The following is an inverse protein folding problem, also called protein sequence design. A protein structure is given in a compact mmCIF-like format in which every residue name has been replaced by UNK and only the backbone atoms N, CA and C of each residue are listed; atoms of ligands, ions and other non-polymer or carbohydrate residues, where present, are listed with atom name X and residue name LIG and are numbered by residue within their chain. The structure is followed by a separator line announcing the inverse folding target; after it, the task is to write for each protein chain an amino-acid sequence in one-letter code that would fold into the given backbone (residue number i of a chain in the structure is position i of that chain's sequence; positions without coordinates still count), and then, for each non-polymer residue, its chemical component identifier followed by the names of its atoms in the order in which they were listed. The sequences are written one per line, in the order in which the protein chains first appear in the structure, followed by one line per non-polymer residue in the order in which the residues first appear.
data_IF_364775022803
#
_entry.id   IF_364775022803
#
_cell.length_a   1.000
_cell.length_b   1.000
_cell.length_c   1.000
_cell.angle_alpha   90.00
_cell.angle_beta   90.00
_cell.angle_gamma   90.00
#
_symmetry.space_group_name_H-M   'P 1'
#
loop_
_entity.id
_entity.type
_entity.pdbx_description
1 polymer ?
#
# COMPACT_ATOMS: atom_id res chain seq x y z
N UNK A 1 0.38 -3.22 0.11
CA UNK A 1 -0.01 -3.82 1.64
C UNK A 1 -1.07 -3.10 2.27
N UNK A 2 -1.03 -1.97 2.90
CA UNK A 2 -1.46 -1.45 3.84
C UNK A 2 -3.09 -1.00 3.29
N UNK A 3 -2.99 -0.54 2.04
CA UNK A 3 -4.27 -0.03 1.64
C UNK A 3 -4.97 -1.35 1.03
N UNK A 4 -4.39 -2.99 0.56
CA UNK A 4 -5.38 -4.00 0.84
C UNK A 4 -6.33 -4.08 2.44
N UNK A 5 -5.67 -3.92 2.84
CA UNK A 5 -5.50 -4.22 4.38
C UNK A 5 -6.75 -3.37 5.19
N UNK A 6 -6.81 -2.26 4.72
CA UNK A 6 -7.73 -1.06 5.02
C UNK A 6 -8.57 -0.81 3.88
N UNK A 7 -9.07 0.07 3.58
CA UNK A 7 -9.96 0.47 2.43
C UNK A 7 -9.69 0.69 0.66
N UNK A 8 -8.71 -0.15 0.46
CA UNK A 8 -8.05 0.76 -0.44
C UNK A 8 -7.71 1.74 -0.83
N UNK A 9 -7.21 2.07 -1.99
CA UNK A 9 -7.00 3.23 -2.32
C UNK A 9 -5.95 3.67 -3.42
N UNK A 10 -5.16 4.49 -3.97
CA UNK A 10 -4.61 4.90 -5.03
C UNK A 10 -3.17 4.83 -5.17
N UNK A 11 -2.00 4.76 -5.55
CA UNK A 11 -0.60 5.07 -5.72
C UNK A 11 -0.21 5.61 -6.55
N UNK A 12 0.46 6.68 -6.72
CA UNK A 12 0.89 7.61 -7.72
C UNK A 12 2.42 7.32 -7.62
N UNK A 13 3.06 6.48 -8.79
CA UNK A 13 4.26 6.52 -8.76
C UNK A 13 4.93 7.58 -9.91
N UNK A 14 5.84 8.35 -9.45
CA UNK A 14 6.82 9.28 -10.71
C UNK A 14 5.74 10.79 -9.87
N UNK A 15 5.28 10.92 -8.75
CA UNK A 15 4.97 12.52 -8.38
C UNK A 15 5.51 12.17 -6.65
N UNK A 16 6.04 13.42 -6.68
CA UNK A 16 7.08 13.99 -5.49
C UNK A 16 6.28 14.52 -4.04
N UNK A 17 6.36 14.57 -3.22
CA UNK A 17 5.98 14.78 -1.76
C UNK A 17 5.55 16.01 -1.63
N UNK A 18 6.02 16.97 -2.47
CA UNK A 18 5.14 18.09 -2.76
C UNK A 18 3.53 18.37 -3.79
N UNK A 19 3.44 17.20 -4.22
CA UNK A 19 3.01 16.80 -5.50
C UNK A 19 3.23 17.38 -6.80
N UNK A 20 4.56 17.84 -6.91
CA UNK A 20 4.74 17.86 -8.31
C UNK A 20 5.22 16.78 -8.93
N UNK A 21 5.21 16.94 -10.59
CA UNK A 21 5.04 15.67 -11.53
C UNK A 21 7.16 15.46 -11.52
N UNK A 22 7.29 14.42 -11.07
CA UNK A 22 8.63 13.93 -11.23
C UNK A 22 8.66 12.94 -12.94
N UNK A 23 7.68 12.38 -13.04
CA UNK A 23 7.85 11.50 -13.81
C UNK A 23 8.23 10.04 -13.62
N UNK A 24 7.72 9.46 -14.58
CA UNK A 24 8.92 7.82 -14.90
C UNK A 24 9.46 7.71 -16.31
N UNK A 25 10.50 7.35 -17.13
CA UNK A 25 11.19 7.41 -17.82
C UNK A 25 10.27 6.08 -18.43
N UNK A 26 10.30 5.02 -18.23
CA UNK A 26 9.61 3.83 -19.03
C UNK A 26 8.60 2.96 -18.11
N UNK A 27 7.43 3.25 -17.93
CA UNK A 27 6.26 2.94 -17.06
C UNK A 27 6.00 1.45 -17.14
N UNK A 28 5.81 1.15 -18.38
CA UNK A 28 5.90 -0.65 -18.45
C UNK A 28 7.25 -1.42 -17.79
N UNK A 29 8.34 -1.02 -17.82
CA UNK A 29 9.11 -1.87 -16.91
C UNK A 29 9.28 -1.38 -15.52
N UNK A 30 8.84 -0.03 -15.42
CA UNK A 30 8.21 0.37 -14.12
C UNK A 30 6.88 -0.42 -13.22
N UNK A 31 6.28 -0.76 -13.76
CA UNK A 31 5.06 -1.81 -13.45
C UNK A 31 5.71 -2.91 -13.63
N UNK A 32 6.23 -3.69 -14.12
CA UNK A 32 6.81 -4.91 -14.09
C UNK A 32 7.84 -4.81 -12.74
N UNK A 33 8.71 -3.99 -12.53
CA UNK A 33 9.54 -4.02 -11.45
C UNK A 33 8.51 -4.41 -9.98
N UNK A 34 7.35 -3.19 -9.80
CA UNK A 34 6.44 -3.03 -8.72
C UNK A 34 6.21 -4.49 -8.44
N UNK A 35 5.37 -4.87 -9.76
CA UNK A 35 4.44 -6.56 -9.64
C UNK A 35 5.20 -7.53 -9.46
N UNK A 36 6.40 -7.96 -9.60
CA UNK A 36 7.27 -8.44 -8.75
C UNK A 36 7.95 -8.21 -7.58
N UNK A 37 8.22 -7.26 -7.14
CA UNK A 37 8.65 -6.63 -5.46
C UNK A 37 7.38 -7.38 -4.91
N UNK A 38 5.70 -6.70 -5.24
CA UNK A 38 4.97 -7.44 -4.56
C UNK A 38 4.95 -8.63 -4.26
N UNK A 39 4.88 -9.32 -5.70
CA UNK A 39 4.61 -10.92 -5.37
C UNK A 39 5.75 -11.74 -4.69
N UNK A 40 6.58 -10.95 -4.29
CA UNK A 40 7.74 -11.40 -3.10
C UNK A 40 7.74 -11.28 -2.21
N UNK A 41 7.38 -9.63 -1.95
CA UNK A 41 7.40 -9.27 -0.52
C UNK A 41 6.03 -10.10 0.09
N UNK A 42 4.82 -9.65 -0.62
CA UNK A 42 4.04 -9.93 -0.07
C UNK A 42 2.73 -11.39 0.27
N UNK A 43 2.28 -11.56 1.73
CA UNK A 43 1.83 -12.82 1.54
C UNK A 43 0.15 -12.35 2.20
N UNK A 44 -0.93 -12.51 2.00
CA UNK A 44 -1.26 -13.78 0.84
C UNK A 44 -0.78 -12.65 -0.37
N UNK A 45 -1.17 -13.42 -1.48
CA UNK A 45 -0.54 -12.58 -3.09
C UNK A 45 -1.98 -11.80 -3.19
N UNK A 46 -1.47 -10.44 -3.33
CA UNK A 46 -2.05 -9.58 -3.77
C UNK A 46 -2.47 -8.98 -4.92
N UNK A 47 -1.91 -9.83 -5.87
CA UNK A 47 -1.64 -9.08 -7.46
C UNK A 47 -2.93 -9.09 -8.11
N UNK A 48 -3.82 -10.22 -8.04
CA UNK A 48 -5.56 -9.99 -8.34
C UNK A 48 -6.54 -8.70 -8.07
N UNK A 49 -5.78 -7.85 -7.17
CA UNK A 49 -6.25 -6.64 -6.33
C UNK A 49 -6.04 -5.36 -6.51
N UNK A 50 -4.62 -5.31 -7.60
CA UNK A 50 -4.31 -3.95 -7.99
C UNK A 50 -4.43 -4.15 -9.45
N UNK A 51 -4.47 -2.90 -9.85
CA UNK A 51 -4.67 -2.62 -11.36
C UNK A 51 -3.78 -1.48 -11.49
N UNK A 52 -3.35 -1.30 -12.86
CA UNK A 52 -2.23 -0.43 -13.53
C UNK A 52 -2.37 0.25 -13.96
N UNK A 53 -1.86 1.49 -13.95
CA UNK A 53 -2.42 2.22 -15.23
C UNK A 53 -1.51 3.57 -15.71
N UNK A 54 -1.43 3.85 -16.58
CA UNK A 54 0.14 4.67 -16.99
C UNK A 54 -0.74 5.92 -17.49
N UNK A 55 -0.73 7.43 -16.80
CA UNK A 55 -1.23 8.50 -16.86
C UNK A 55 -0.27 9.29 -17.29
N UNK A 56 -0.91 10.35 -18.46
CA UNK A 56 0.36 11.16 -19.02
C UNK A 56 -0.35 12.50 -18.25
N UNK A 57 0.58 13.30 -17.53
CA UNK A 57 0.20 14.86 -17.28
C UNK A 57 2.05 15.40 -17.13
N UNK A 58 1.21 16.85 -17.70
CA UNK A 58 2.33 17.73 -18.16
C UNK A 58 3.12 16.95 -19.14
N UNK A 59 2.88 16.27 -19.59
CA UNK A 59 3.95 15.74 -20.92
C UNK A 59 4.95 14.55 -19.77
N UNK A 60 4.62 14.48 -18.67
CA UNK A 60 5.25 13.48 -17.93
C UNK A 60 4.50 11.91 -17.95
N UNK A 61 5.30 10.82 -17.76
CA UNK A 61 4.22 9.68 -17.53
C UNK A 61 4.50 9.17 -16.13
N UNK A 62 3.34 8.99 -15.33
CA UNK A 62 3.34 8.27 -14.33
C UNK A 62 2.86 6.71 -14.01
N UNK A 63 2.62 6.06 -13.00
CA UNK A 63 1.73 4.99 -13.12
C UNK A 63 1.09 5.14 -11.84
N UNK A 64 -0.58 5.05 -11.72
CA UNK A 64 -1.09 4.96 -11.02
C UNK A 64 -1.39 3.11 -10.87
N UNK A 65 -1.07 2.82 -9.08
CA UNK A 65 -1.48 1.66 -8.90
C UNK A 65 -2.79 1.70 -7.80
N UNK A 66 -3.58 0.92 -8.82
CA UNK A 66 -5.08 1.47 -7.55
C UNK A 66 -4.57 0.16 -6.88
N UNK A 67 -4.99 -0.11 -5.73
CA UNK A 67 -5.04 -1.34 -4.75
C UNK A 67 -6.56 -1.24 -4.12
N UNK A 68 -7.19 -2.23 -4.58
CA UNK A 68 -8.64 -2.94 -4.25
C UNK A 68 -8.58 -3.14 -2.68
N UNK A 69 -9.37 -3.24 -2.08
CA UNK A 69 -9.43 -3.97 -0.49
C UNK A 69 -9.37 -5.51 -0.73
N UNK A 70 -8.37 -5.86 0.07
CA UNK A 70 -8.24 -7.56 -0.66
C UNK A 70 -9.51 -8.35 0.56
N UNK A 71 -9.43 -9.84 0.39
CA UNK A 71 -10.36 -10.19 1.09
C UNK A 71 -9.64 -11.06 1.97
N UNK A 72 -8.57 -11.88 1.79
CA UNK A 72 -7.38 -12.82 2.79
C UNK A 72 -7.26 -11.92 3.77
N UNK A 73 -7.77 -11.12 4.51
CA UNK A 73 -6.68 -10.16 5.20
C UNK A 73 -6.38 -10.87 7.20
N UNK A 74 -5.44 -10.73 7.22
CA UNK A 74 -4.16 -9.92 7.03
C UNK A 74 -3.28 -10.08 6.02
N UNK A 75 -3.05 -9.53 5.08
CA UNK A 75 -1.85 -9.19 3.97
C UNK A 75 0.00 -8.62 5.04
N UNK A 76 0.41 -9.23 5.09
CA UNK A 76 1.54 -9.31 5.80
C UNK A 76 3.14 -9.18 4.76
N UNK A 77 4.26 -8.71 5.07
CA UNK A 77 5.20 -8.91 4.63
C UNK A 77 6.15 -10.30 5.13
N UNK A 78 6.43 -11.10 3.50
CA UNK A 78 6.90 -12.57 3.51
C UNK A 78 7.66 -12.53 4.71
N UNK A 79 9.02 -11.66 4.53
CA UNK A 79 10.22 -11.80 5.36
C UNK A 79 9.76 -11.41 6.73
N UNK A 80 8.31 -10.92 7.49
CA UNK A 80 8.38 -10.76 8.58
C UNK A 80 7.51 -11.66 9.10
N UNK A 81 6.40 -12.44 8.59
CA UNK A 81 5.48 -12.96 8.71
C UNK A 81 4.24 -12.53 9.16
N UNK A 82 3.47 -12.68 9.98
CA UNK A 82 2.19 -12.24 10.23
C UNK A 82 2.55 -12.27 11.87
N UNK A 83 3.53 -11.17 12.20
CA UNK A 83 3.50 -10.30 13.44
C UNK A 83 3.38 -8.99 13.12
N UNK A 84 3.67 -8.15 14.41
CA UNK A 84 3.42 -6.63 14.14
C UNK A 84 4.42 -6.02 13.62
N UNK A 85 5.52 -6.53 13.04
CA UNK A 85 6.48 -5.94 12.43
C UNK A 85 6.28 -5.95 11.03
N UNK A 86 5.47 -7.40 10.55
CA UNK A 86 4.64 -7.10 9.47
C UNK A 86 3.74 -6.92 8.92
N UNK A 87 2.29 -6.71 9.87
CA UNK A 87 1.43 -6.35 8.87
C UNK A 87 1.17 -5.18 9.45
N UNK A 88 0.89 -4.09 8.11
CA UNK A 88 0.62 -2.65 8.48
C UNK A 88 -0.66 -2.99 8.15
N UNK A 89 -1.58 -1.60 8.61
CA UNK A 89 -3.01 -1.02 8.34
C UNK A 89 -2.87 0.94 8.02
N UNK A 90 -3.44 1.16 7.10
CA UNK A 90 -3.71 2.04 6.92
C UNK A 90 -4.55 2.95 7.88
N UNK A 91 -4.35 3.84 8.09
CA UNK A 91 -5.39 5.15 9.09
C UNK A 91 -5.08 6.55 8.38
N UNK A 92 -5.95 6.62 7.93
CA UNK A 92 -5.86 8.52 7.09
C UNK A 92 -5.44 8.20 6.32
N UNK A 93 -4.04 9.70 6.58
CA UNK A 93 -3.02 9.41 5.31
C UNK A 93 -2.00 8.51 6.00
N UNK A 94 -1.55 7.90 6.78
CA UNK A 94 -0.47 6.93 7.72
C UNK A 94 -0.81 5.78 7.46
N UNK A 95 0.54 4.81 7.74
CA UNK A 95 0.40 3.78 7.01
C UNK A 95 1.23 3.14 9.06
N UNK A 96 0.09 2.50 9.91
CA UNK A 96 0.67 2.13 11.03
C UNK A 96 1.22 1.02 11.43
N UNK A 97 2.18 0.34 12.26
CA UNK A 97 1.99 -1.36 12.47
C UNK A 97 0.78 -1.87 13.53
N UNK A 98 0.30 -2.67 13.14
CA UNK A 98 -0.67 -4.06 13.39
C UNK A 98 -0.74 -4.66 14.73
N UNK A 99 -1.14 -4.02 16.03
CA UNK A 99 -0.79 -4.93 17.31
C UNK A 99 -0.88 -6.09 16.97
N UNK A 100 -0.88 -6.95 18.23
CA UNK A 100 -1.14 -8.14 18.09
C UNK A 100 -2.55 -8.14 18.06
N UNK A 101 -2.94 -7.93 18.96
CA UNK A 101 -4.77 -7.69 18.97
C UNK A 101 -4.73 -7.52 17.79
N UNK A 102 -4.65 -6.52 17.11
CA UNK A 102 -5.77 -5.83 15.77
C UNK A 102 -4.65 -7.15 14.87
N UNK A 103 -4.07 -8.13 14.68
CA UNK A 103 -3.72 -9.61 14.46
C UNK A 103 -4.90 -10.24 14.40
N UNK A 104 -4.77 -10.60 15.58
CA UNK A 104 -5.91 -11.57 16.08
C UNK A 104 -7.40 -11.58 15.61
N UNK A 105 -7.15 -10.40 15.82
CA UNK A 105 -9.02 -9.98 15.18
C UNK A 105 -9.17 -10.21 13.84
N UNK A 106 -8.52 -9.44 13.13
CA UNK A 106 -8.38 -9.92 11.66
C UNK A 106 -8.26 -11.07 10.98
N UNK A 107 -7.98 -12.17 11.93
CA UNK A 107 -7.62 -13.55 11.30
C UNK A 107 -8.90 -13.73 11.61
N UNK A 108 -9.42 -14.23 13.38
CA UNK A 108 -11.18 -14.20 13.66
C UNK A 108 -11.76 -13.55 12.78
N UNK A 109 -12.00 -12.59 12.18
CA UNK A 109 -13.65 -11.53 11.91
C UNK A 109 -13.22 -11.70 10.72
N UNK A 110 -12.36 -11.84 9.40
CA UNK A 110 -12.43 -11.76 8.10
C UNK A 110 -13.73 -11.07 7.55
N UNK A 111 -14.55 -10.30 7.80
CA UNK A 111 -15.33 -9.38 7.66
C UNK A 111 -15.65 -8.23 8.07
N UNK A 112 -15.27 -7.04 8.20
CA UNK A 112 -16.19 -5.98 8.71
C UNK A 112 -16.01 -5.93 10.00
N UNK A 113 -15.19 -4.64 10.48
CA UNK A 113 -15.25 -3.46 10.92
C UNK A 113 -14.11 -2.68 11.15
N UNK A 114 -14.80 -1.08 11.42
CA UNK A 114 -14.32 0.11 10.88
C UNK A 114 -12.95 0.67 12.08
N UNK A 115 -11.90 0.81 11.94
CA UNK A 115 -10.75 1.74 12.72
C UNK A 115 -11.67 2.65 13.72
N UNK A 116 -11.54 1.79 15.19
CA UNK A 116 -11.58 2.26 16.36
C UNK A 116 -10.28 3.31 16.40
N UNK A 117 -10.33 4.58 16.24
CA UNK A 117 -9.45 5.60 16.63
C UNK A 117 -8.16 5.45 17.82
N UNK A 118 -6.85 4.78 17.51
CA UNK A 118 -6.17 4.78 17.89
C UNK A 118 -4.61 5.63 17.85
N UNK A 119 -4.69 7.01 18.06
CA UNK A 119 -4.15 7.51 17.70
C UNK A 119 -2.65 7.39 18.02
N UNK A 120 -0.95 7.28 17.10
CA UNK A 120 0.07 7.13 17.34
C UNK A 120 0.92 7.40 16.12
N UNK A 121 1.11 8.33 14.83
CA UNK A 121 2.22 8.24 13.97
C UNK A 121 3.46 7.90 14.42
N UNK A 122 3.73 6.99 14.32
CA UNK A 122 5.35 6.63 14.49
C UNK A 122 5.97 6.83 13.24
N UNK A 123 6.82 8.23 12.56
CA UNK A 123 7.81 8.41 11.27
C UNK A 123 8.67 7.16 10.97
N UNK A 124 8.17 6.16 10.66
CA UNK A 124 8.91 5.14 10.18
C UNK A 124 9.76 5.74 8.92
N UNK A 125 11.13 6.76 9.41
CA UNK A 125 11.96 6.50 8.41
C UNK A 125 13.34 5.55 7.79
N UNK A 126 12.36 5.05 6.73
CA UNK A 126 13.71 4.32 6.10
C UNK A 126 13.47 4.04 5.00
N UNK A 127 14.39 4.70 4.13
CA UNK A 127 14.63 4.37 2.63
C UNK A 127 13.84 4.73 1.46
N UNK A 128 13.56 6.16 1.19
CA UNK A 128 13.36 6.09 0.00
C UNK A 128 12.22 5.54 -0.87
N UNK A 129 10.65 4.95 -0.49
CA UNK A 129 9.96 5.41 -1.59
C UNK A 129 8.57 5.97 -0.91
N UNK A 130 8.83 7.43 -1.70
CA UNK A 130 7.84 8.36 -1.00
C UNK A 130 6.67 8.62 -2.08
N UNK A 131 5.61 7.67 -1.31
CA UNK A 131 4.11 7.62 -1.71
C UNK A 131 3.64 9.02 -1.48
N UNK A 132 3.02 9.05 -3.04
CA UNK A 132 2.03 10.76 -2.92
C UNK A 132 0.47 10.11 -2.82
N UNK A 133 -0.51 10.07 -2.16
CA UNK A 133 -1.37 10.15 -2.03
C UNK A 133 -2.23 10.92 -2.35
N UNK A 134 -2.96 11.42 -3.62
CA UNK A 134 -3.73 12.45 -4.27
C UNK A 134 -5.05 11.82 -4.47
N UNK A 135 -6.00 11.94 -3.10
CA UNK A 135 -7.46 12.33 -3.52
C UNK A 135 -7.80 13.13 -4.31
N UNK A 136 -8.70 12.73 -5.42
CA UNK A 136 -9.13 13.43 -6.23
C UNK A 136 -11.03 13.23 -5.06
#
# INVERSE_FOLDING_TARGET
MAFANSMGGTLYIGVADDGSIAGVENPDMTTQQIANMIRDSIKPDITMFLHYETKEIDRKQIVAVEVQRGTERPYYLAKKGLRPEGVFIRQGTSSVQATDTAIRRRIISGAGFVCGIQNRARNVKTGRILFFILFM
#
